data_IF_651058004104
#
_entry.id   IF_651058004104
#
_cell.length_a   1.000
_cell.length_b   1.000
_cell.length_c   1.000
_cell.angle_alpha   90.00
_cell.angle_beta   90.00
_cell.angle_gamma   90.00
#
_symmetry.space_group_name_H-M   'P 1'
#
loop_
_entity.id
_entity.type
_entity.pdbx_description
1 polymer ?
#
# COMPACT_ATOMS: atom_id res chain seq x y z
N UNK A 1 18.30 34.15 -27.42
CA UNK A 1 18.39 35.35 -26.23
C UNK A 1 17.71 35.11 -24.76
N UNK A 2 18.12 34.07 -23.83
CA UNK A 2 18.29 34.66 -22.60
C UNK A 2 17.07 35.04 -22.07
N UNK A 3 16.75 34.51 -20.77
CA UNK A 3 15.90 34.32 -19.69
C UNK A 3 15.68 35.60 -19.33
N UNK A 4 14.30 35.82 -18.11
CA UNK A 4 13.79 36.76 -17.46
C UNK A 4 12.55 35.51 -16.55
N UNK A 5 13.39 34.72 -15.33
CA UNK A 5 12.60 35.73 -13.91
C UNK A 5 11.45 36.61 -13.84
N UNK A 6 10.62 36.53 -12.67
CA UNK A 6 10.97 35.80 -11.44
C UNK A 6 9.84 35.50 -10.46
N UNK A 7 9.98 34.79 -9.34
CA UNK A 7 9.23 34.74 -8.14
C UNK A 7 9.66 36.51 -7.78
N UNK A 8 8.15 36.76 -6.68
CA UNK A 8 8.45 37.18 -5.06
C UNK A 8 7.59 38.21 -4.93
N UNK A 9 6.48 38.20 -4.59
CA UNK A 9 6.31 39.46 -3.55
C UNK A 9 5.98 38.56 -2.19
N UNK A 10 6.52 38.89 -1.18
CA UNK A 10 6.34 39.24 0.15
C UNK A 10 5.43 40.06 0.68
N UNK A 11 4.60 40.10 1.48
CA UNK A 11 3.76 41.35 1.61
C UNK A 11 3.54 40.74 3.54
N UNK A 12 4.31 41.19 4.09
CA UNK A 12 4.56 41.57 5.42
C UNK A 12 3.31 43.28 5.62
N UNK A 13 2.36 43.14 6.62
CA UNK A 13 2.27 43.96 7.52
C UNK A 13 0.94 43.67 8.34
N UNK A 14 0.68 44.12 9.43
CA UNK A 14 1.28 44.74 10.74
C UNK A 14 -0.25 45.11 11.66
N UNK A 15 0.02 44.86 13.14
CA UNK A 15 -0.53 45.20 14.28
C UNK A 15 -2.14 45.10 14.43
N UNK A 16 -2.55 45.04 15.85
CA UNK A 16 -3.07 45.75 16.39
C UNK A 16 -2.92 45.04 17.82
N UNK A 17 -2.37 45.79 19.12
CA UNK A 17 -2.62 46.00 20.29
C UNK A 17 -3.98 45.98 20.59
N UNK A 18 -4.18 45.93 22.11
CA UNK A 18 -5.27 45.79 23.10
C UNK A 18 -5.53 45.09 23.86
N UNK A 19 -5.49 46.02 24.92
CA UNK A 19 -5.29 46.34 26.15
C UNK A 19 -6.86 45.97 26.91
N UNK A 20 -6.47 44.44 28.18
CA UNK A 20 -7.54 44.80 29.21
C UNK A 20 -9.14 44.91 29.51
N UNK A 21 -9.41 43.63 29.93
CA UNK A 21 -10.37 43.92 31.47
C UNK A 21 -10.77 43.09 32.02
N UNK A 22 -10.90 42.66 33.41
CA UNK A 22 -11.07 41.94 34.60
C UNK A 22 -12.69 42.02 34.38
N UNK A 23 -13.45 40.41 34.61
CA UNK A 23 -14.22 40.13 35.67
C UNK A 23 -14.67 38.89 35.57
N UNK A 24 -14.58 38.42 36.68
CA UNK A 24 -14.66 37.21 37.40
C UNK A 24 -15.84 36.12 37.37
N UNK A 25 -15.47 34.67 37.47
CA UNK A 25 -16.09 34.06 37.51
C UNK A 25 -15.72 32.68 38.61
N UNK A 26 -16.90 32.96 40.01
CA UNK A 26 -16.79 31.74 40.62
C UNK A 26 -16.13 30.03 40.10
N UNK A 27 -15.31 29.27 41.54
CA UNK A 27 -15.50 28.04 41.61
C UNK A 27 -16.73 27.64 41.86
N UNK A 28 -16.94 26.60 40.95
CA UNK A 28 -18.40 25.50 40.92
C UNK A 28 -17.80 24.28 40.73
N UNK A 29 -17.47 23.33 41.59
CA UNK A 29 -17.05 21.72 41.67
C UNK A 29 -18.17 21.47 40.05
N UNK A 30 -17.47 20.51 39.07
CA UNK A 30 -18.42 19.66 38.54
C UNK A 30 -17.32 18.54 37.72
N UNK A 31 -17.52 17.37 37.47
CA UNK A 31 -17.24 16.50 37.28
C UNK A 31 -15.91 16.58 35.93
N UNK A 32 -15.31 15.20 35.23
CA UNK A 32 -14.86 15.44 33.34
C UNK A 32 -15.82 14.53 32.88
N UNK A 33 -16.50 15.12 32.05
CA UNK A 33 -17.37 14.67 31.41
C UNK A 33 -16.06 14.42 29.96
N UNK A 34 -16.47 12.80 29.63
CA UNK A 34 -15.75 12.29 29.07
C UNK A 34 -16.86 13.32 27.13
N UNK A 35 -15.31 13.14 26.72
CA UNK A 35 -15.87 13.22 24.80
C UNK A 35 -15.34 12.86 24.34
N UNK A 36 -16.36 11.71 23.61
CA UNK A 36 -16.62 10.04 22.58
C UNK A 36 -16.25 11.06 21.58
N UNK A 37 -15.24 10.45 20.88
CA UNK A 37 -14.30 10.70 19.65
C UNK A 37 -14.70 9.27 18.80
N UNK A 38 -14.98 9.47 17.90
CA UNK A 38 -15.69 8.17 17.41
C UNK A 38 -14.14 6.90 16.60
N UNK A 39 -14.36 5.82 17.09
CA UNK A 39 -13.62 4.42 16.77
C UNK A 39 -12.96 4.59 15.11
N UNK A 40 -11.49 4.88 14.91
CA UNK A 40 -11.00 4.16 14.25
C UNK A 40 -9.85 3.20 15.27
N UNK A 41 -10.50 1.85 15.24
CA UNK A 41 -10.08 0.70 15.75
C UNK A 41 -8.60 0.34 15.35
N UNK A 42 -7.69 1.03 15.67
CA UNK A 42 -6.21 0.64 15.68
C UNK A 42 -6.09 -1.01 16.88
N UNK A 43 -6.67 -2.09 16.65
CA UNK A 43 -6.32 -3.04 16.67
C UNK A 43 -5.19 -3.22 16.38
N UNK A 44 -4.03 -3.93 17.42
CA UNK A 44 -2.71 -4.43 17.45
C UNK A 44 -2.93 -5.64 16.26
N UNK A 45 -3.18 -5.90 15.39
CA UNK A 45 -3.37 -6.87 14.24
C UNK A 45 -1.54 -7.70 14.98
N UNK A 46 -2.28 -8.51 15.95
CA UNK A 46 -1.38 -9.56 15.74
C UNK A 46 -0.21 -10.44 14.71
N UNK A 47 1.40 -9.81 15.13
CA UNK A 47 2.01 -9.78 13.59
C UNK A 47 2.15 -11.69 13.78
N UNK A 48 1.59 -12.59 13.02
CA UNK A 48 1.83 -13.97 12.67
C UNK A 48 3.22 -13.90 12.54
N UNK A 49 3.65 -14.97 13.51
CA UNK A 49 5.38 -15.37 13.31
C UNK A 49 5.69 -15.73 12.47
N UNK A 50 6.94 -15.65 11.74
CA UNK A 50 7.57 -15.81 10.47
C UNK A 50 7.48 -17.76 10.22
N UNK A 51 7.18 -18.22 10.94
CA UNK A 51 7.89 -19.77 11.04
C UNK A 51 6.63 -20.33 10.68
N UNK A 52 5.52 -19.52 10.81
CA UNK A 52 3.98 -20.47 10.64
C UNK A 52 3.49 -20.68 9.02
N UNK A 53 3.86 -19.18 8.91
CA UNK A 53 2.78 -18.95 7.38
C UNK A 53 3.87 -19.64 5.94
N UNK A 54 5.44 -20.29 6.19
CA UNK A 54 5.58 -20.67 5.36
C UNK A 54 5.34 -22.05 4.50
N UNK A 55 4.22 -22.31 3.66
CA UNK A 55 3.93 -23.25 3.36
C UNK A 55 2.24 -23.25 2.85
N UNK A 56 2.46 -23.03 1.12
CA UNK A 56 1.04 -22.92 0.21
C UNK A 56 1.29 -21.46 -0.19
N UNK A 57 1.83 -21.43 -1.26
CA UNK A 57 1.65 -20.02 -2.44
C UNK A 57 1.51 -18.66 -2.03
N UNK A 58 2.30 -18.20 -1.54
CA UNK A 58 2.86 -17.04 -0.99
C UNK A 58 3.00 -16.42 -1.99
N UNK A 59 2.95 -14.69 -2.32
CA UNK A 59 3.21 -13.64 -2.90
C UNK A 59 5.17 -13.77 -3.28
N UNK A 60 5.93 -13.12 -4.36
CA UNK A 60 7.06 -13.27 -4.89
C UNK A 60 7.37 -12.52 -4.87
N UNK A 61 8.52 -12.32 -3.79
CA UNK A 61 9.91 -11.23 -3.81
C UNK A 61 10.86 -11.49 -5.00
N UNK A 62 10.64 -9.88 -5.68
CA UNK A 62 11.60 -9.29 -6.82
C UNK A 62 12.87 -9.43 -6.19
N UNK A 63 14.11 -9.49 -7.21
CA UNK A 63 15.09 -9.40 -7.12
C UNK A 63 15.53 -8.11 -6.26
N UNK A 64 16.26 -7.43 -5.40
CA UNK A 64 16.34 -6.34 -4.48
C UNK A 64 16.83 -5.46 -5.54
N UNK A 65 17.55 -5.86 -6.59
CA UNK A 65 18.76 -5.09 -7.95
C UNK A 65 17.31 -4.45 -8.90
N UNK A 66 15.90 -4.91 -9.10
CA UNK A 66 15.04 -4.45 -10.11
C UNK A 66 14.66 -3.17 -9.90
N UNK A 67 13.78 -2.68 -11.02
CA UNK A 67 13.21 -1.19 -11.29
C UNK A 67 12.01 -2.20 -10.17
N UNK A 68 11.45 -1.39 -9.59
CA UNK A 68 10.13 -1.61 -9.13
C UNK A 68 10.07 -2.67 -7.55
N UNK A 69 11.16 -3.16 -7.18
CA UNK A 69 10.95 -4.28 -6.17
C UNK A 69 11.05 -3.68 -4.61
N UNK A 70 11.23 -2.34 -4.61
CA UNK A 70 10.64 -1.53 -3.55
C UNK A 70 9.00 -1.64 -3.39
N UNK A 71 8.20 -1.60 -4.62
CA UNK A 71 7.07 -1.58 -4.08
C UNK A 71 6.33 -2.77 -4.38
N UNK A 72 7.05 -3.88 -4.78
CA UNK A 72 6.58 -5.05 -4.95
C UNK A 72 6.46 -5.48 -3.39
N UNK A 73 7.89 -5.25 -2.48
CA UNK A 73 7.79 -5.80 -1.45
C UNK A 73 7.00 -5.48 -0.11
N UNK A 74 6.98 -4.39 -0.85
CA UNK A 74 5.88 -3.68 0.05
C UNK A 74 4.22 -3.94 0.05
N UNK A 75 3.64 -4.31 -1.19
CA UNK A 75 2.70 -4.99 -1.83
C UNK A 75 2.90 -6.66 -1.11
N UNK A 76 3.75 -6.90 -1.13
CA UNK A 76 3.56 -8.58 -0.40
C UNK A 76 3.41 -8.43 0.96
N UNK A 77 3.95 -7.61 2.03
CA UNK A 77 4.26 -7.21 3.10
C UNK A 77 2.59 -7.08 3.45
N UNK A 78 2.07 -6.45 2.14
CA UNK A 78 0.36 -6.37 2.69
C UNK A 78 -0.59 -7.31 2.48
N UNK A 79 -0.55 -7.92 1.42
CA UNK A 79 -0.83 -9.51 0.92
C UNK A 79 -0.47 -10.44 1.78
N UNK A 80 0.59 -9.83 2.74
CA UNK A 80 0.53 -11.27 4.00
C UNK A 80 -0.38 -10.99 5.17
N UNK A 81 -0.55 -9.56 5.26
CA UNK A 81 -1.52 -9.12 6.19
C UNK A 81 -3.06 -9.61 5.64
N UNK A 82 -3.17 -9.93 4.30
CA UNK A 82 -4.87 -9.68 4.13
C UNK A 82 -5.15 -8.34 3.37
N UNK A 83 -4.13 -7.32 3.17
CA UNK A 83 -4.74 -6.44 3.12
C UNK A 83 -4.81 -6.31 1.94
N UNK A 84 -5.71 -6.92 0.66
CA UNK A 84 -5.70 -6.98 -0.52
C UNK A 84 -5.98 -5.77 -1.45
N UNK A 85 -6.06 -4.81 -1.13
CA UNK A 85 -6.44 -3.11 -1.72
C UNK A 85 -5.56 -2.64 -2.00
N UNK A 86 -4.87 -2.72 -0.60
CA UNK A 86 -3.43 -1.59 -0.22
C UNK A 86 -2.22 -2.61 -1.13
N UNK A 87 -2.57 -3.84 -0.82
CA UNK A 87 -1.29 -4.96 -1.86
C UNK A 87 -1.75 -4.53 -3.77
N UNK A 88 -2.91 -4.55 -3.68
CA UNK A 88 -3.09 -4.21 -5.29
C UNK A 88 -2.57 -2.70 -5.73
N UNK A 89 -2.40 -1.92 -5.04
CA UNK A 89 -2.09 -0.27 -5.60
C UNK A 89 -0.78 -0.69 -5.27
N UNK A 90 0.36 -1.27 -4.57
CA UNK A 90 1.84 -1.46 -4.64
C UNK A 90 2.08 -2.33 -6.00
N UNK A 91 1.62 -3.20 -6.09
CA UNK A 91 1.96 -4.09 -7.12
C UNK A 91 1.87 -3.49 -8.37
N UNK A 92 0.38 -2.83 -8.57
CA UNK A 92 0.46 -1.45 -9.56
C UNK A 92 1.55 -0.71 -9.84
N UNK A 93 1.60 -0.21 -8.54
CA UNK A 93 3.15 1.09 -8.72
C UNK A 93 4.33 0.25 -8.85
N UNK A 94 4.68 -0.95 -8.31
CA UNK A 94 5.77 -1.89 -9.22
C UNK A 94 5.94 -1.83 -10.91
N UNK A 95 4.52 -2.24 -11.67
CA UNK A 95 4.16 -2.40 -12.94
C UNK A 95 4.61 -0.95 -13.52
N UNK A 96 4.12 -0.25 -12.61
CA UNK A 96 4.14 1.34 -13.05
C UNK A 96 5.53 1.89 -13.37
N UNK A 97 6.60 1.01 -12.57
CA UNK A 97 7.99 1.38 -12.50
C UNK A 97 8.39 0.11 -14.03
N UNK A 98 8.12 -0.65 -13.71
CA UNK A 98 8.32 -1.79 -14.49
C UNK A 98 7.51 -2.86 -15.10
N UNK A 99 7.47 -2.49 -15.91
CA UNK A 99 5.80 -3.36 -16.95
C UNK A 99 6.49 -4.65 -16.93
N UNK A 100 7.38 -5.07 -16.70
CA UNK A 100 7.70 -6.13 -17.49
C UNK A 100 8.46 -7.63 -16.02
N UNK A 101 7.74 -6.58 -14.61
CA UNK A 101 7.94 -7.72 -13.18
C UNK A 101 7.45 -8.44 -13.04
N UNK A 102 8.00 -9.82 -13.91
CA UNK A 102 7.03 -10.88 -13.47
C UNK A 102 6.75 -11.09 -12.13
N UNK A 103 7.23 -10.89 -11.18
CA UNK A 103 6.74 -11.21 -9.70
C UNK A 103 5.99 -10.62 -9.44
N UNK A 104 5.70 -8.89 -10.05
CA UNK A 104 4.85 -8.20 -9.60
C UNK A 104 3.16 -8.46 -10.58
N UNK A 105 3.65 -9.28 -11.40
CA UNK A 105 2.49 -9.72 -12.39
C UNK A 105 1.88 -10.83 -11.24
N UNK A 106 3.07 -11.80 -11.35
CA UNK A 106 2.43 -12.74 -10.07
C UNK A 106 1.91 -12.31 -9.06
N UNK A 107 1.88 -11.36 -8.82
CA UNK A 107 1.35 -10.96 -7.36
C UNK A 107 0.21 -10.06 -6.98
N UNK A 108 0.10 -9.36 -8.13
CA UNK A 108 -1.07 -8.66 -8.74
C UNK A 108 -1.82 -10.03 -8.96
N UNK A 109 -2.15 -11.10 -9.77
CA UNK A 109 -2.63 -11.80 -10.03
C UNK A 109 -2.89 -12.39 -8.66
N UNK A 110 -2.07 -13.22 -7.97
CA UNK A 110 -2.66 -13.92 -6.17
C UNK A 110 -3.42 -12.48 -5.75
N UNK A 111 -3.78 -10.91 -5.55
CA UNK A 111 -4.50 -10.45 -5.43
C UNK A 111 -5.66 -10.24 -6.22
N UNK A 112 -5.79 -10.15 -7.07
CA UNK A 112 -7.21 -10.34 -8.03
C UNK A 112 -7.98 -11.37 -7.60
N UNK A 113 -6.97 -12.62 -7.70
CA UNK A 113 -8.51 -13.86 -6.97
C UNK A 113 -8.63 -13.99 -5.77
N UNK A 114 -7.65 -13.17 -4.73
CA UNK A 114 -8.51 -13.17 -3.52
C UNK A 114 -9.26 -12.10 -3.35
N UNK A 115 -9.65 -11.14 -4.00
CA UNK A 115 -10.90 -10.03 -4.44
C UNK A 115 -11.85 -10.74 -5.37
N UNK A 116 -11.83 -11.83 -5.81
CA UNK A 116 -13.14 -12.35 -7.00
C UNK A 116 -12.62 -12.20 -8.37
N UNK A 117 -11.75 -11.54 -8.55
CA UNK A 117 -11.39 -10.62 -9.85
C UNK A 117 -10.75 -11.93 -10.98
N UNK A 118 -11.28 -12.84 -10.52
CA UNK A 118 -10.88 -14.06 -11.60
C UNK A 118 -10.24 -13.95 -13.09
N UNK A 119 -11.15 -13.09 -13.67
CA UNK A 119 -10.77 -12.75 -14.99
C UNK A 119 -9.41 -12.08 -15.25
N UNK A 120 -9.51 -10.86 -14.57
CA UNK A 120 -8.39 -10.12 -14.26
C UNK A 120 -7.04 -10.68 -14.05
N UNK A 121 -6.91 -11.87 -12.59
CA UNK A 121 -6.05 -12.42 -12.54
C UNK A 121 -5.43 -13.78 -13.33
N UNK A 122 -6.09 -13.90 -14.03
CA UNK A 122 -6.01 -15.14 -15.22
C UNK A 122 -5.09 -14.15 -16.33
N UNK A 123 -5.29 -12.99 -16.64
CA UNK A 123 -4.64 -12.34 -17.56
C UNK A 123 -2.98 -11.75 -17.13
N UNK A 124 -3.35 -11.50 -15.91
CA UNK A 124 -1.68 -11.08 -15.11
C UNK A 124 -1.15 -12.47 -14.83
N UNK A 125 -1.41 -13.81 -14.87
CA UNK A 125 -0.83 -15.37 -14.28
C UNK A 125 -0.24 -15.37 -15.66
N UNK A 126 -1.04 -15.34 -16.80
CA UNK A 126 -0.84 -15.24 -18.56
C UNK A 126 0.91 -14.74 -18.55
N UNK A 127 0.42 -13.33 -18.20
CA UNK A 127 1.82 -12.53 -18.34
C UNK A 127 3.27 -12.46 -17.45
N UNK A 128 2.52 -13.25 -16.33
CA UNK A 128 3.66 -13.40 -15.56
C UNK A 128 4.59 -14.86 -16.02
N UNK A 129 3.88 -15.59 -16.46
CA UNK A 129 4.53 -16.79 -17.14
C UNK A 129 5.55 -16.54 -18.45
N UNK A 130 4.55 -15.73 -19.60
CA UNK A 130 5.25 -15.06 -20.79
C UNK A 130 6.67 -14.60 -20.33
N UNK A 131 6.46 -13.77 -19.58
CA UNK A 131 8.08 -13.04 -19.00
C UNK A 131 8.95 -13.87 -18.18
N UNK A 132 8.66 -15.14 -17.48
CA UNK A 132 9.41 -15.84 -16.85
C UNK A 132 8.83 -17.04 -17.03
N UNK A 133 9.26 -17.85 -18.17
CA UNK A 133 8.95 -19.27 -18.14
C UNK A 133 9.71 -19.98 -17.69
N UNK A 134 10.77 -19.97 -17.39
CA UNK A 134 11.87 -20.63 -16.96
C UNK A 134 11.69 -20.86 -15.29
N UNK A 135 11.05 -19.63 -14.72
CA UNK A 135 11.31 -19.73 -13.20
C UNK A 135 10.17 -20.82 -12.78
N UNK A 136 11.01 -21.60 -11.95
CA UNK A 136 9.98 -22.84 -11.39
C UNK A 136 8.81 -21.98 -10.22
N UNK A 137 9.18 -20.73 -9.75
CA UNK A 137 8.21 -20.40 -8.68
C UNK A 137 7.07 -20.19 -9.62
N UNK A 138 6.96 -19.02 -10.97
CA UNK A 138 5.41 -18.56 -11.18
C UNK A 138 5.58 -20.11 -12.17
N UNK A 139 5.97 -20.84 -12.80
CA UNK A 139 5.78 -21.97 -14.00
C UNK A 139 5.24 -22.86 -13.03
N UNK A 140 5.76 -23.53 -11.86
CA UNK A 140 5.23 -24.38 -11.08
C UNK A 140 3.95 -23.89 -10.35
N UNK A 141 3.57 -22.70 -10.22
CA UNK A 141 2.69 -22.35 -9.16
C UNK A 141 1.13 -22.83 -9.92
N UNK A 142 0.72 -24.16 -8.76
CA UNK A 142 -1.03 -24.61 -8.80
C UNK A 142 -1.81 -23.35 -8.94
N UNK A 143 -2.07 -22.16 -8.40
CA UNK A 143 -2.95 -21.48 -8.55
C UNK A 143 -3.02 -21.01 -9.84
N UNK A 144 -1.80 -20.63 -10.53
CA UNK A 144 -1.36 -20.15 -12.12
C UNK A 144 -1.82 -20.49 -12.72
N UNK A 145 -1.60 -22.37 -12.71
CA UNK A 145 -2.25 -23.33 -13.63
C UNK A 145 -3.41 -23.67 -13.69
N UNK A 146 -4.44 -23.74 -12.38
CA UNK A 146 -5.39 -23.59 -12.29
C UNK A 146 -6.72 -22.47 -13.13
N UNK A 147 -6.20 -21.46 -12.98
CA UNK A 147 -6.89 -20.18 -13.44
C UNK A 147 -6.46 -20.53 -14.92
N UNK A 148 -5.33 -20.96 -15.87
CA UNK A 148 -5.14 -20.98 -17.38
C UNK A 148 -5.32 -22.51 -17.77
N UNK A 149 -6.08 -23.34 -16.51
CA UNK A 149 -6.57 -24.56 -17.11
C UNK A 149 -5.49 -25.68 -17.90
N UNK A 150 -4.18 -25.99 -17.44
CA UNK A 150 -3.41 -26.90 -17.27
C UNK A 150 -2.72 -27.38 -16.75
#
# INVERSE_FOLDING_TARGET
>A
MKHSLGNLSWLMMLIALGSGCDSGYQEKNMEPRTTSEPTASSAPATVPHPEDTALHGGALMAPQDTAGSKENQEGVAHFEQGHWDAAQDHFLNALAVNPDLAEAHYNIALTLDKLGKHGEATEHFQVALDLAPNDPRIQDSSILKAHLGR
#
